data_IF_921833616346
#
_entry.id   IF_921833616346
#
_cell.length_a   1.000
_cell.length_b   1.000
_cell.length_c   1.000
_cell.angle_alpha   90.00
_cell.angle_beta   90.00
_cell.angle_gamma   90.00
#
_symmetry.space_group_name_H-M   'P 1'
#
loop_
_entity.id
_entity.type
_entity.pdbx_description
1 polymer ?
#
# COMPACT_ATOMS: atom_id res chain seq x y z
N UNK A 1 24.75 14.09 -11.17
CA UNK A 1 23.69 14.94 -11.47
C UNK A 1 22.49 13.98 -11.44
N UNK A 2 21.76 12.65 -11.44
CA UNK A 2 20.95 11.63 -11.25
C UNK A 2 21.23 11.22 -10.15
N UNK A 3 21.87 10.97 -9.27
CA UNK A 3 22.50 10.52 -8.10
C UNK A 3 21.49 11.63 -6.82
N UNK A 4 21.79 12.94 -7.19
CA UNK A 4 21.42 13.82 -6.66
C UNK A 4 20.15 14.83 -6.44
N UNK A 5 19.66 14.04 -8.45
CA UNK A 5 17.57 14.27 -7.62
C UNK A 5 17.30 13.22 -7.66
N UNK A 6 17.41 11.81 -7.62
CA UNK A 6 16.73 10.67 -6.64
C UNK A 6 16.99 11.02 -5.42
N UNK A 7 18.07 11.82 -4.41
CA UNK A 7 18.03 11.63 -2.84
C UNK A 7 17.16 12.96 -2.74
N UNK A 8 17.19 13.76 -3.87
CA UNK A 8 16.49 15.12 -3.47
C UNK A 8 14.96 14.55 -3.82
N UNK A 9 14.61 13.99 -4.32
CA UNK A 9 12.93 13.31 -4.32
C UNK A 9 12.39 12.43 -3.21
N UNK A 10 13.10 11.53 -2.57
CA UNK A 10 13.34 10.65 -1.74
C UNK A 10 13.02 11.47 -0.15
N UNK A 11 13.82 12.60 0.23
CA UNK A 11 13.74 13.32 1.16
C UNK A 11 12.17 14.07 1.00
N UNK A 12 12.15 14.88 -0.14
CA UNK A 12 11.07 15.46 -0.27
C UNK A 12 9.52 14.51 0.18
N UNK A 13 9.73 13.27 -0.29
CA UNK A 13 8.49 12.25 -0.11
C UNK A 13 8.89 11.72 1.16
N UNK A 14 9.68 11.57 1.86
CA UNK A 14 9.49 11.27 3.30
C UNK A 14 9.07 12.42 4.04
N UNK A 15 9.36 13.29 3.86
CA UNK A 15 9.06 14.69 4.39
C UNK A 15 7.58 14.95 4.34
N UNK A 16 6.92 14.70 3.41
CA UNK A 16 5.55 14.56 3.10
C UNK A 16 5.05 13.62 3.83
N UNK A 17 5.58 12.20 4.22
CA UNK A 17 5.15 11.26 4.75
C UNK A 17 4.82 11.45 6.04
N UNK A 18 6.30 12.07 6.88
CA UNK A 18 6.15 12.25 7.86
C UNK A 18 5.06 13.43 8.52
N UNK A 19 4.72 14.59 7.50
CA UNK A 19 3.72 15.56 7.75
C UNK A 19 2.21 14.59 7.81
N UNK A 20 2.34 13.74 6.83
CA UNK A 20 0.96 12.95 6.97
C UNK A 20 1.00 12.20 8.33
N UNK A 21 1.98 11.20 8.67
CA UNK A 21 1.67 10.37 9.66
C UNK A 21 1.63 11.34 10.91
N UNK A 22 2.60 12.73 11.47
CA UNK A 22 1.96 13.45 12.81
C UNK A 22 1.04 13.71 12.32
N UNK A 23 -0.07 14.47 11.33
CA UNK A 23 -1.58 14.69 11.72
C UNK A 23 -1.90 13.23 11.99
N UNK A 24 -2.02 11.71 11.99
CA UNK A 24 -2.98 10.74 12.39
C UNK A 24 -2.39 10.53 13.49
N UNK A 25 -1.24 10.25 13.67
CA UNK A 25 -0.70 10.66 15.42
C UNK A 25 -1.44 11.50 16.00
N UNK A 26 -1.48 12.75 15.60
CA UNK A 26 -2.17 13.52 16.80
C UNK A 26 -4.14 13.86 16.68
N UNK A 27 -4.44 13.12 16.61
CA UNK A 27 -5.60 12.85 15.87
C UNK A 27 -6.01 11.46 17.23
N UNK A 28 -5.24 10.72 16.87
CA UNK A 28 -4.75 9.03 17.66
C UNK A 28 -4.16 9.69 19.24
N UNK A 29 -3.27 10.45 19.38
CA UNK A 29 -3.09 10.68 20.50
C UNK A 29 -4.11 11.67 21.45
N UNK A 30 -4.75 12.38 20.54
CA UNK A 30 -6.35 13.14 21.03
C UNK A 30 -7.28 12.26 21.95
N UNK A 31 -7.29 11.55 20.77
CA UNK A 31 -8.47 10.24 21.78
C UNK A 31 -7.85 9.31 22.61
N UNK A 32 -6.38 9.04 22.75
CA UNK A 32 -6.12 8.44 23.72
C UNK A 32 -5.43 9.20 24.75
N UNK A 33 -5.96 10.46 24.89
CA UNK A 33 -4.96 11.22 26.00
C UNK A 33 -3.65 10.98 26.44
N UNK A 34 -3.07 11.29 25.86
CA UNK A 34 -1.21 10.81 25.59
C UNK A 34 -0.95 12.00 24.35
N UNK A 35 0.62 11.62 24.95
CA UNK A 35 1.03 12.66 23.68
C UNK A 35 2.41 11.82 22.84
N UNK A 36 2.54 12.16 21.77
CA UNK A 36 3.57 11.10 21.19
C UNK A 36 5.07 12.16 20.97
N UNK A 37 6.19 11.36 21.08
CA UNK A 37 7.16 12.34 21.08
C UNK A 37 7.44 12.25 19.70
N UNK A 38 8.48 13.35 19.08
CA UNK A 38 8.95 13.50 18.22
C UNK A 38 9.74 12.19 17.75
N UNK A 39 10.55 11.37 18.40
CA UNK A 39 11.30 10.33 18.22
C UNK A 39 10.26 9.16 17.75
N UNK A 40 9.16 8.83 18.25
CA UNK A 40 8.06 8.16 18.36
C UNK A 40 7.38 8.48 16.61
N UNK A 41 7.33 9.62 16.46
CA UNK A 41 7.05 9.54 14.70
C UNK A 41 7.89 9.68 14.21
N UNK A 42 9.04 10.30 14.13
CA UNK A 42 10.37 9.69 13.05
C UNK A 42 10.37 8.22 13.09
N UNK A 43 10.11 7.32 14.07
CA UNK A 43 10.44 5.97 14.32
C UNK A 43 9.23 5.16 13.15
N UNK A 44 7.80 5.48 13.54
CA UNK A 44 7.10 5.69 12.62
C UNK A 44 6.92 5.52 11.32
N UNK A 45 7.32 7.05 11.27
CA UNK A 45 7.40 7.36 9.94
C UNK A 45 8.70 6.69 8.64
N UNK A 46 9.85 5.69 9.65
CA UNK A 46 10.86 5.19 8.40
C UNK A 46 10.33 3.70 8.82
N UNK A 47 9.23 3.44 9.90
CA UNK A 47 8.34 2.08 9.77
C UNK A 47 7.81 1.77 8.36
N UNK A 48 6.91 2.96 8.49
CA UNK A 48 6.22 2.54 7.54
C UNK A 48 6.45 3.02 5.71
N UNK A 49 7.71 4.04 6.07
CA UNK A 49 8.51 4.14 4.84
C UNK A 49 9.04 2.55 4.24
N UNK A 50 9.35 1.80 4.68
CA UNK A 50 9.92 0.30 4.96
C UNK A 50 8.83 -0.65 4.35
N UNK A 51 7.66 -0.18 5.20
CA UNK A 51 6.28 -0.63 5.08
C UNK A 51 5.87 -0.30 3.44
N UNK A 52 5.63 0.30 2.94
CA UNK A 52 5.62 0.98 1.79
C UNK A 52 6.68 0.09 0.26
N UNK A 53 8.24 0.41 0.70
CA UNK A 53 8.79 -0.49 -0.21
C UNK A 53 8.38 -1.90 -0.66
N UNK A 54 8.39 -3.03 0.89
CA UNK A 54 7.53 -4.19 1.14
C UNK A 54 6.54 -4.37 0.04
N UNK A 55 5.26 -3.60 0.56
CA UNK A 55 3.89 -3.27 -0.03
C UNK A 55 3.97 -3.36 -1.54
N UNK A 56 5.20 -2.61 -2.23
CA UNK A 56 4.96 -2.06 -3.89
C UNK A 56 5.62 -3.28 -4.15
N UNK A 57 6.84 -3.87 -4.05
CA UNK A 57 7.15 -5.06 -4.59
C UNK A 57 6.19 -6.38 -4.03
N UNK A 58 5.42 -6.57 -3.91
CA UNK A 58 4.29 -7.38 -3.25
C UNK A 58 3.47 -7.31 -4.22
N UNK A 59 2.57 -6.18 -4.36
CA UNK A 59 1.99 -5.51 -5.42
C UNK A 59 2.38 -5.56 -6.76
N UNK A 60 3.59 -5.69 -6.76
CA UNK A 60 4.04 -6.14 -8.45
C UNK A 60 4.33 -7.18 -8.82
N UNK A 61 4.59 -8.36 -7.87
CA UNK A 61 4.29 -9.49 -8.05
C UNK A 61 3.28 -10.52 -7.88
N UNK A 62 2.29 -9.54 -7.21
CA UNK A 62 0.77 -10.16 -7.51
C UNK A 62 0.39 -9.96 -9.68
N UNK A 63 0.43 -8.34 -9.41
CA UNK A 63 -0.33 -8.17 -10.79
C UNK A 63 0.72 -9.00 -12.02
N UNK A 64 1.99 -9.64 -11.55
CA UNK A 64 2.74 -10.38 -12.43
C UNK A 64 2.40 -11.63 -12.28
N UNK A 65 1.57 -12.29 -11.21
CA UNK A 65 1.44 -13.50 -11.30
C UNK A 65 0.19 -13.97 -11.33
N UNK A 66 -0.76 -13.01 -11.61
CA UNK A 66 -2.09 -13.37 -11.68
C UNK A 66 -2.42 -14.20 -12.71
N UNK A 67 -1.78 -14.78 -13.66
CA UNK A 67 -2.55 -15.41 -14.75
C UNK A 67 -1.70 -17.19 -14.75
N UNK A 68 -2.64 -17.10 -13.72
CA UNK A 68 -2.58 -18.98 -13.41
C UNK A 68 -3.99 -19.72 -13.19
N UNK A 69 -4.93 -19.69 -14.00
CA UNK A 69 -5.62 -20.84 -14.84
C UNK A 69 -4.70 -21.93 -15.73
N UNK A 70 -4.22 -22.54 -14.48
CA UNK A 70 -3.74 -23.74 -15.70
C UNK A 70 -5.12 -24.59 -16.20
N UNK A 71 -5.80 -24.64 -17.26
CA UNK A 71 -6.67 -25.18 -17.97
C UNK A 71 -5.68 -25.93 -18.84
N UNK A 72 -5.61 -27.17 -19.01
CA UNK A 72 -5.05 -28.17 -20.11
C UNK A 72 -4.44 -28.26 -20.89
N UNK A 73 -3.21 -27.03 -21.09
CA UNK A 73 -2.55 -26.68 -22.18
C UNK A 73 -0.87 -27.46 -22.20
N UNK A 74 -0.99 -28.22 -22.56
CA UNK A 74 0.62 -28.85 -23.17
C UNK A 74 1.87 -27.80 -23.41
N UNK A 75 1.33 -26.47 -23.96
CA UNK A 75 2.25 -25.45 -23.65
C UNK A 75 2.43 -24.30 -22.60
N UNK A 76 2.39 -24.38 -21.44
CA UNK A 76 2.67 -23.39 -20.54
C UNK A 76 2.83 -22.10 -21.50
N UNK A 77 2.37 -21.04 -21.78
CA UNK A 77 2.84 -19.34 -21.72
C UNK A 77 2.98 -18.84 -20.44
N UNK A 78 4.42 -19.17 -20.18
CA UNK A 78 4.69 -18.11 -18.67
C UNK A 78 5.11 -17.27 -19.00
N UNK A 79 4.59 -16.07 -19.72
CA UNK A 79 5.36 -14.70 -19.62
C UNK A 79 4.06 -13.41 -19.92
N UNK A 80 3.08 -13.67 -19.70
CA UNK A 80 2.17 -12.09 -19.32
C UNK A 80 1.38 -12.26 -18.10
N UNK A 81 2.33 -11.56 -17.37
CA UNK A 81 1.37 -10.91 -15.93
C UNK A 81 0.79 -9.90 -16.17
N UNK A 82 -0.13 -9.11 -15.78
CA UNK A 82 -0.29 -7.58 -15.55
C UNK A 82 0.28 -6.49 -15.32
N UNK A 83 0.98 -5.49 -16.37
CA UNK A 83 2.06 -4.51 -15.84
C UNK A 83 1.06 -3.67 -15.26
N UNK A 84 0.23 -3.58 -14.90
CA UNK A 84 -1.37 -2.76 -14.34
C UNK A 84 -1.97 -3.61 -12.73
N UNK A 85 -1.33 -2.55 -11.64
CA UNK A 85 -1.71 -3.54 -10.41
C UNK A 85 -3.71 -2.37 -10.38
N UNK A 86 -4.38 -3.57 -10.06
CA UNK A 86 -5.73 -3.74 -9.44
C UNK A 86 -6.50 -4.00 -8.36
N UNK A 87 -7.42 -3.55 -8.24
CA UNK A 87 -7.66 -3.83 -6.59
C UNK A 87 -7.71 -5.36 -6.22
N UNK A 88 -7.77 -6.27 -6.77
CA UNK A 88 -7.49 -7.95 -6.50
C UNK A 88 -6.23 -7.77 -6.11
N UNK A 89 -5.06 -7.26 -6.54
CA UNK A 89 -3.57 -7.32 -5.94
C UNK A 89 -3.46 -6.71 -4.37
N UNK A 90 -4.52 -5.67 -4.43
CA UNK A 90 -4.63 -5.12 -2.98
C UNK A 90 -5.45 -6.00 -1.64
N UNK A 91 -6.27 -6.65 -2.27
CA UNK A 91 -6.66 -8.27 -1.40
C UNK A 91 -6.29 -9.31 -1.07
N UNK A 92 -5.18 -9.17 -2.21
CA UNK A 92 -3.99 -10.23 -1.85
C UNK A 92 -3.08 -9.70 -1.01
N UNK A 93 -2.65 -8.95 -0.70
CA UNK A 93 -1.79 -8.73 0.74
C UNK A 93 -2.71 -8.47 1.70
N UNK A 94 -3.76 -8.27 2.04
CA UNK A 94 -4.58 -8.23 3.24
C UNK A 94 -5.28 -9.67 3.32
N UNK A 95 -5.24 -10.91 2.91
CA UNK A 95 -5.51 -12.21 2.52
C UNK A 95 -5.08 -13.05 4.28
N UNK A 96 -3.94 -12.36 5.06
CA UNK A 96 -3.74 -12.85 5.91
C UNK A 96 -4.12 -11.94 7.48
N UNK A 97 -4.97 -11.03 7.56
CA UNK A 97 -5.26 -10.46 8.36
C UNK A 97 -6.47 -10.48 8.49
N UNK A 98 -7.58 -11.10 8.73
CA UNK A 98 -9.39 -11.08 8.32
C UNK A 98 -10.16 -9.63 8.55
N UNK A 99 -9.49 -9.34 9.93
CA UNK A 99 -10.16 -7.61 10.02
C UNK A 99 -9.45 -6.85 8.96
N UNK A 100 -8.16 -6.89 8.56
CA UNK A 100 -7.86 -5.78 7.46
C UNK A 100 -8.45 -6.07 5.84
N UNK A 101 -8.88 -7.80 5.74
CA UNK A 101 -9.42 -7.67 4.54
C UNK A 101 -10.90 -6.93 4.16
N UNK A 102 -11.43 -7.46 5.59
CA UNK A 102 -12.85 -7.37 6.09
C UNK A 102 -12.81 -5.65 5.59
N UNK A 103 -12.24 -4.67 6.30
CA UNK A 103 -12.37 -2.98 6.35
C UNK A 103 -11.83 -3.10 4.89
N UNK A 104 -11.35 -3.20 4.17
CA UNK A 104 -10.59 -3.35 2.51
C UNK A 104 -11.83 -3.49 1.65
N UNK A 105 -12.40 -4.89 1.98
CA UNK A 105 -13.83 -4.81 0.91
C UNK A 105 -15.11 -4.25 1.02
N UNK A 106 -15.74 -3.59 2.50
CA UNK A 106 -16.26 -2.57 3.07
C UNK A 106 -16.27 -1.41 1.96
N UNK A 107 -14.71 -0.59 2.01
CA UNK A 107 -14.13 0.39 1.53
C UNK A 107 -14.23 0.34 0.05
N UNK A 108 -13.55 -0.60 -0.83
CA UNK A 108 -13.90 -0.82 -2.09
C UNK A 108 -15.75 -1.16 -2.83
N UNK A 109 -16.43 -1.45 -1.78
CA UNK A 109 -17.90 -1.46 -1.99
C UNK A 109 -18.51 -0.10 -1.91
N UNK A 110 -18.37 0.71 -0.82
CA UNK A 110 -18.86 2.17 -0.83
C UNK A 110 -18.24 3.01 -2.17
N UNK A 111 -16.26 2.96 -3.02
CA UNK A 111 -16.51 3.44 -3.58
C UNK A 111 -16.81 3.13 -5.31
N UNK A 112 -17.20 2.00 -5.34
CA UNK A 112 -18.28 1.69 -6.19
C UNK A 112 -19.71 1.90 -6.42
N UNK A 113 -20.30 2.12 -5.14
CA UNK A 113 -21.82 2.85 -5.38
C UNK A 113 -21.18 4.52 -5.27
N UNK A 114 -20.43 5.04 -4.82
CA UNK A 114 -19.86 5.90 -5.41
C UNK A 114 -19.70 6.61 -7.13
N UNK A 115 -19.06 5.20 -7.82
CA UNK A 115 -19.32 5.75 -8.71
C UNK A 115 -20.24 5.61 -9.88
N UNK A 116 -21.38 4.69 -8.84
CA UNK A 116 -22.67 4.35 -10.43
C UNK A 116 -23.75 5.05 -9.65
N UNK A 117 -23.04 6.12 -8.82
CA UNK A 117 -24.39 7.43 -8.27
C UNK A 117 -24.16 8.72 -9.33
N UNK A 118 -22.57 8.90 -9.68
CA UNK A 118 -22.54 9.85 -10.48
C UNK A 118 -22.35 9.56 -11.90
#
# INVERSE_FOLDING_TARGET
MEQTEEASLEERLKSALWLSIGKIVDEETIKLGVNATPQFIGALTEMVWAQIETISQDLESFANTSNKKCSNSIFSSRHAGRSTVNVSDVMLLARRNEGLDSILRAFVEQEKQRQEDS
#
